data_IF_549453739367
#
_entry.id   IF_549453739367
#
_cell.length_a   1.000
_cell.length_b   1.000
_cell.length_c   1.000
_cell.angle_alpha   90.00
_cell.angle_beta   90.00
_cell.angle_gamma   90.00
#
_symmetry.space_group_name_H-M   'P 1'
#
loop_
_entity.id
_entity.type
_entity.pdbx_description
1 polymer ?
#
# COMPACT_ATOMS: atom_id res chain seq x y z
N UNK A 1 -2.50 -55.06 50.03
CA UNK A 1 -2.31 -53.88 50.25
C UNK A 1 -0.65 -53.82 49.44
N UNK A 2 -0.53 -52.97 48.25
CA UNK A 2 0.89 -52.90 47.09
C UNK A 2 0.79 -51.29 46.97
N UNK A 3 1.69 -50.94 47.44
CA UNK A 3 1.98 -49.64 47.13
C UNK A 3 2.75 -49.54 45.94
N UNK A 4 2.22 -49.22 44.35
CA UNK A 4 2.82 -48.53 43.51
C UNK A 4 3.72 -47.65 43.38
N UNK A 5 4.92 -47.75 43.53
CA UNK A 5 5.80 -46.73 42.98
C UNK A 5 5.83 -45.80 41.62
N UNK A 6 5.34 -44.50 41.84
CA UNK A 6 4.92 -43.98 40.65
C UNK A 6 6.20 -43.37 40.07
N UNK A 7 7.30 -43.61 39.30
CA UNK A 7 8.05 -43.36 38.70
C UNK A 7 8.05 -42.37 37.42
N UNK A 8 8.61 -40.97 38.05
CA UNK A 8 8.52 -40.02 36.70
C UNK A 8 8.94 -40.30 34.98
N UNK A 9 7.98 -39.90 34.41
CA UNK A 9 8.83 -39.91 32.92
C UNK A 9 8.85 -38.32 32.97
N UNK A 10 9.98 -38.16 32.96
CA UNK A 10 10.74 -36.61 32.31
C UNK A 10 11.01 -36.70 30.98
N UNK A 11 9.79 -36.16 30.60
CA UNK A 11 10.19 -35.95 28.54
C UNK A 11 11.34 -35.20 28.61
N UNK A 12 12.36 -35.53 27.85
CA UNK A 12 13.32 -34.60 27.41
C UNK A 12 12.68 -33.64 26.18
N UNK A 13 12.19 -32.65 26.49
CA UNK A 13 11.58 -31.53 25.02
C UNK A 13 12.81 -31.50 24.30
N UNK A 14 13.06 -31.69 23.05
CA UNK A 14 13.77 -31.40 21.97
C UNK A 14 14.06 -29.58 22.33
N UNK A 15 14.59 -28.93 22.53
CA UNK A 15 14.80 -27.19 22.16
C UNK A 15 14.71 -27.29 20.60
N UNK A 16 13.56 -26.81 20.50
CA UNK A 16 13.20 -26.28 18.92
C UNK A 16 14.51 -25.22 18.84
N UNK A 17 15.30 -24.94 17.51
CA UNK A 17 16.17 -24.42 16.62
C UNK A 17 15.67 -23.16 16.83
N UNK A 18 16.07 -21.93 17.86
CA UNK A 18 15.71 -20.93 17.77
C UNK A 18 15.21 -20.08 16.55
N UNK A 19 14.56 -19.48 16.21
CA UNK A 19 13.94 -18.62 14.84
C UNK A 19 15.72 -17.36 14.74
N UNK A 20 15.74 -18.16 13.43
CA UNK A 20 17.12 -16.99 13.04
C UNK A 20 16.35 -15.22 13.59
N UNK A 21 16.70 -14.66 14.56
CA UNK A 21 16.87 -13.10 14.75
C UNK A 21 16.93 -12.76 13.27
N UNK A 22 15.35 -11.24 13.21
CA UNK A 22 15.22 -10.60 12.46
C UNK A 22 16.35 -9.86 12.44
N UNK A 23 16.83 -8.90 11.29
CA UNK A 23 17.79 -8.15 11.32
C UNK A 23 17.05 -6.74 11.98
N UNK A 24 18.18 -6.56 13.62
CA UNK A 24 18.00 -5.67 14.33
C UNK A 24 17.77 -4.00 13.20
N UNK A 25 17.15 -3.59 13.16
CA UNK A 25 16.89 -2.14 12.32
C UNK A 25 16.21 -1.86 10.31
N UNK A 26 15.34 -3.25 10.69
CA UNK A 26 14.60 -2.32 9.73
C UNK A 26 13.71 -1.25 9.81
N UNK A 27 13.74 -0.10 8.90
CA UNK A 27 13.16 0.62 9.53
C UNK A 27 12.41 1.30 8.61
N UNK A 28 10.84 1.00 9.03
CA UNK A 28 9.66 1.90 8.10
C UNK A 28 9.74 2.73 7.88
N UNK A 29 10.36 3.30 7.12
CA UNK A 29 10.06 5.29 6.32
C UNK A 29 8.66 5.34 5.11
N UNK A 30 8.31 6.52 5.18
CA UNK A 30 7.25 7.17 3.93
C UNK A 30 8.75 7.10 3.32
N UNK A 31 8.31 7.34 1.54
CA UNK A 31 9.01 7.79 0.84
C UNK A 31 9.54 8.94 1.06
N UNK A 32 9.34 9.85 1.73
CA UNK A 32 9.43 10.98 2.38
C UNK A 32 10.57 11.17 3.21
N UNK A 33 10.90 10.24 3.84
CA UNK A 33 11.58 9.60 5.13
C UNK A 33 11.17 9.96 6.06
N UNK A 34 9.70 9.90 6.60
CA UNK A 34 9.29 9.99 7.58
C UNK A 34 9.00 8.54 8.61
N UNK A 35 8.99 8.26 9.57
CA UNK A 35 8.67 7.13 10.36
C UNK A 35 7.18 6.49 10.67
N UNK A 36 7.01 5.74 9.66
CA UNK A 36 5.43 5.05 9.24
C UNK A 36 4.93 5.00 11.03
N UNK A 37 3.99 5.84 11.49
CA UNK A 37 2.96 6.13 12.30
C UNK A 37 1.79 6.24 12.28
N UNK A 38 1.01 5.34 12.28
CA UNK A 38 -1.01 5.77 12.00
C UNK A 38 -1.20 6.48 13.16
N UNK A 39 -1.44 7.68 12.18
CA UNK A 39 -2.04 8.78 12.59
C UNK A 39 -3.59 9.17 12.35
N UNK A 40 -4.45 9.50 13.14
CA UNK A 40 -5.75 9.91 12.81
C UNK A 40 -6.04 11.55 13.08
N UNK A 41 -6.91 12.06 12.37
CA UNK A 41 -7.84 13.06 12.94
C UNK A 41 -9.52 12.82 12.86
N UNK A 42 -9.81 13.55 13.99
CA UNK A 42 -11.81 13.64 13.63
C UNK A 42 -12.27 14.71 13.85
N UNK A 43 -13.05 14.91 12.58
CA UNK A 43 -13.56 16.68 13.11
C UNK A 43 -14.99 15.59 12.87
N UNK A 44 -16.12 16.93 13.76
CA UNK A 44 -17.13 16.90 13.57
C UNK A 44 -18.04 17.90 12.34
N UNK A 45 -19.17 18.05 12.01
CA UNK A 45 -19.91 19.10 10.68
C UNK A 45 -21.24 18.49 10.85
N UNK A 46 -21.80 19.50 10.26
CA UNK A 46 -22.97 19.42 10.18
C UNK A 46 -23.24 19.45 8.71
N UNK A 47 -22.66 19.84 7.92
CA UNK A 47 -22.61 19.84 6.08
C UNK A 47 -22.08 18.39 5.50
N UNK A 48 -22.32 18.02 5.70
CA UNK A 48 -21.83 16.53 4.67
C UNK A 48 -22.02 16.76 2.97
N UNK A 49 -23.04 17.04 2.67
CA UNK A 49 -22.96 17.19 1.15
C UNK A 49 -22.16 18.16 0.67
N UNK A 50 -21.94 19.75 1.26
CA UNK A 50 -21.49 20.68 0.87
C UNK A 50 -20.03 20.39 1.58
N UNK A 51 -19.40 19.70 2.27
CA UNK A 51 -18.05 19.41 2.10
C UNK A 51 -17.75 18.49 1.19
N UNK A 52 -18.86 17.37 1.13
CA UNK A 52 -18.28 16.37 -0.24
C UNK A 52 -17.90 16.80 -1.56
N UNK A 53 -18.96 17.81 -1.87
CA UNK A 53 -18.92 19.01 -3.13
C UNK A 53 -18.05 19.63 -3.29
N UNK A 54 -17.18 20.13 -1.94
CA UNK A 54 -15.65 20.73 -1.96
C UNK A 54 -14.93 19.94 -2.04
N UNK A 55 -14.84 18.70 -1.61
CA UNK A 55 -13.88 18.13 -1.69
C UNK A 55 -13.56 17.21 -2.87
N UNK A 56 -14.79 17.02 -4.18
CA UNK A 56 -14.96 16.58 -5.10
C UNK A 56 -14.23 17.61 -6.16
N UNK A 57 -14.50 18.75 -5.86
CA UNK A 57 -14.10 20.11 -6.64
C UNK A 57 -12.72 20.20 -6.14
N UNK A 58 -12.13 19.84 -5.59
CA UNK A 58 -10.84 19.65 -5.12
C UNK A 58 -10.15 19.19 -6.31
N UNK A 59 -9.07 19.37 -6.86
CA UNK A 59 -7.94 18.37 -7.37
C UNK A 59 -6.81 17.78 -6.56
N UNK A 60 -6.68 17.71 -5.20
CA UNK A 60 -6.10 16.66 -4.78
C UNK A 60 -6.88 15.87 -3.74
N UNK A 61 -8.53 15.84 -4.06
CA UNK A 61 -8.71 14.45 -3.27
C UNK A 61 -10.02 13.78 -4.35
N UNK A 62 -9.85 12.46 -4.45
CA UNK A 62 -10.24 11.63 -5.50
C UNK A 62 -11.72 10.94 -4.36
N UNK A 63 -12.96 10.52 -5.16
CA UNK A 63 -13.83 10.41 -4.58
C UNK A 63 -13.94 8.91 -5.35
N UNK A 64 -14.00 7.66 -4.14
CA UNK A 64 -13.80 6.17 -4.39
C UNK A 64 -15.22 5.87 -4.69
N UNK A 65 -15.59 6.26 -6.09
CA UNK A 65 -16.96 5.59 -6.41
C UNK A 65 -17.05 4.51 -6.30
N UNK A 66 -16.37 3.62 -6.55
CA UNK A 66 -16.56 2.18 -6.62
C UNK A 66 -17.12 1.90 -4.91
N UNK A 67 -16.93 2.70 -3.84
CA UNK A 67 -17.07 1.79 -2.14
C UNK A 67 -18.71 3.42 -2.00
N UNK A 68 -18.91 3.62 -3.47
CA UNK A 68 -20.38 4.05 -2.90
C UNK A 68 -21.42 2.77 -2.41
N UNK A 69 -21.52 2.64 -1.35
CA UNK A 69 -22.77 2.11 -0.78
C UNK A 69 -23.70 2.98 -0.80
N UNK A 70 -24.86 2.45 -1.10
CA UNK A 70 -26.39 3.48 -1.14
C UNK A 70 -26.51 4.60 -0.49
N UNK A 71 -26.93 6.06 -1.11
CA UNK A 71 -27.21 6.94 -0.73
C UNK A 71 -26.91 7.41 0.95
N UNK A 72 -26.30 6.81 1.91
CA UNK A 72 -26.26 7.04 3.57
C UNK A 72 -25.63 6.73 4.11
N UNK A 73 -24.05 5.87 3.07
CA UNK A 73 -23.08 5.17 3.44
C UNK A 73 -21.75 6.31 3.68
N UNK A 74 -20.73 5.73 4.39
CA UNK A 74 -19.32 6.69 4.30
C UNK A 74 -18.94 6.94 3.11
N UNK A 75 -18.72 8.07 2.82
CA UNK A 75 -17.93 8.51 1.72
C UNK A 75 -16.65 8.20 2.09
N UNK A 76 -15.11 7.63 1.23
CA UNK A 76 -13.76 7.18 1.14
C UNK A 76 -13.32 8.33 0.05
N UNK A 77 -12.68 8.90 0.54
CA UNK A 77 -11.30 10.06 -0.24
C UNK A 77 -10.03 9.92 0.17
N UNK A 78 -9.44 9.69 -0.86
CA UNK A 78 -7.70 9.31 -0.86
C UNK A 78 -7.49 11.07 -1.18
N UNK A 79 -6.81 11.53 -0.38
CA UNK A 79 -5.48 12.51 -0.59
C UNK A 79 -4.75 12.11 -1.34
N UNK A 80 -4.06 12.86 -2.21
CA UNK A 80 -2.98 12.87 -2.91
C UNK A 80 -1.88 13.30 -3.00
N UNK A 81 -1.20 13.21 -3.58
CA UNK A 81 0.23 14.13 -3.31
C UNK A 81 -0.11 14.86 -5.37
N UNK A 82 0.12 16.26 -4.98
CA UNK A 82 0.05 17.51 -6.16
C UNK A 82 1.27 17.95 -6.27
N UNK A 83 2.15 17.29 -5.91
CA UNK A 83 3.70 18.18 -5.70
C UNK A 83 4.69 17.97 -6.89
N UNK A 84 4.86 18.68 -7.51
CA UNK A 84 5.65 18.23 -8.83
C UNK A 84 6.51 17.96 -8.52
N UNK A 85 7.72 17.72 -7.66
CA UNK A 85 8.75 17.68 -7.55
C UNK A 85 8.66 16.42 -6.33
N UNK A 86 7.67 15.93 -6.36
CA UNK A 86 7.52 14.33 -5.96
C UNK A 86 8.06 13.37 -6.34
N UNK A 87 9.16 12.67 -5.30
CA UNK A 87 9.79 11.50 -5.75
C UNK A 87 8.96 10.48 -6.81
N UNK A 88 9.32 9.90 -8.06
CA UNK A 88 8.57 9.39 -8.99
C UNK A 88 8.28 8.37 -8.54
N UNK A 89 6.78 7.57 -8.03
CA UNK A 89 6.77 6.24 -6.83
C UNK A 89 6.22 5.61 -8.15
N UNK A 90 6.95 4.56 -7.39
CA UNK A 90 5.92 2.70 -8.57
C UNK A 90 4.89 2.28 -8.10
N UNK A 91 4.02 3.78 -8.31
CA UNK A 91 2.65 3.66 -8.70
C UNK A 91 2.47 4.15 -10.58
N UNK A 92 2.23 2.61 -11.02
CA UNK A 92 2.20 2.92 -12.54
C UNK A 92 0.60 3.26 -12.38
N UNK A 93 0.08 2.98 -12.23
CA UNK A 93 -1.38 4.25 -12.08
C UNK A 93 -1.45 4.83 -11.04
N UNK A 94 -2.55 6.02 -11.36
CA UNK A 94 -3.11 6.66 -10.23
C UNK A 94 -2.11 7.50 -9.35
N UNK A 95 -2.57 8.79 -8.38
CA UNK A 95 -1.74 9.04 -7.82
C UNK A 95 -1.37 8.97 -6.52
N UNK A 96 0.00 9.29 -6.12
CA UNK A 96 0.40 8.40 -4.64
C UNK A 96 -1.06 9.16 -3.00
N UNK A 97 -0.93 8.42 -2.88
CA UNK A 97 -2.45 8.57 -1.97
C UNK A 97 -1.50 8.92 -0.31
N UNK A 98 -1.40 10.37 0.25
CA UNK A 98 -1.08 10.96 1.27
C UNK A 98 -1.72 10.10 2.45
N UNK A 99 -3.20 10.77 2.66
CA UNK A 99 -3.50 10.34 3.63
C UNK A 99 -5.03 9.48 3.34
N UNK A 100 -6.17 8.80 3.58
CA UNK A 100 -7.57 8.51 3.76
C UNK A 100 -8.28 8.91 4.65
N UNK A 101 -9.46 9.89 3.75
CA UNK A 101 -10.75 10.61 4.44
C UNK A 101 -11.55 9.08 4.48
N UNK A 102 -12.94 9.32 5.55
CA UNK A 102 -13.97 9.00 5.53
C UNK A 102 -15.13 9.96 6.15
N UNK A 103 -15.87 10.14 5.29
CA UNK A 103 -16.72 11.28 5.52
C UNK A 103 -18.41 10.47 5.66
N UNK A 104 -18.55 10.74 6.88
CA UNK A 104 -19.96 9.90 7.30
C UNK A 104 -21.31 11.32 7.54
N UNK A 105 -22.28 11.23 8.15
CA UNK A 105 -23.02 12.16 8.13
C UNK A 105 -22.72 12.75 9.20
N UNK A 106 -21.79 13.27 10.42
CA UNK A 106 -21.50 13.50 11.02
C UNK A 106 -20.38 13.67 11.57
N UNK A 107 -19.59 13.46 10.79
CA UNK A 107 -17.88 13.12 11.23
C UNK A 107 -16.86 13.01 9.77
N UNK A 108 -16.03 13.91 9.94
CA UNK A 108 -14.99 14.13 8.61
C UNK A 108 -14.10 13.43 9.18
N UNK A 109 -13.25 11.90 8.95
CA UNK A 109 -11.98 11.21 9.70
C UNK A 109 -10.78 11.33 8.83
N UNK A 110 -9.46 11.43 8.99
CA UNK A 110 -8.44 11.62 8.42
C UNK A 110 -7.50 10.47 8.96
N UNK A 111 -7.07 9.42 7.77
CA UNK A 111 -6.02 8.49 8.83
C UNK A 111 -4.70 9.01 7.73
N UNK A 112 -3.53 8.69 8.40
CA UNK A 112 -2.45 9.38 8.09
C UNK A 112 -1.43 8.30 8.17
N UNK A 113 -0.52 7.99 7.54
CA UNK A 113 0.66 6.97 7.82
C UNK A 113 2.31 7.73 8.22
N UNK A 114 1.82 8.73 8.66
CA UNK A 114 3.30 10.58 9.49
C UNK A 114 2.28 10.79 9.79
N UNK A 115 2.66 11.59 11.30
CA UNK A 115 2.47 12.79 11.81
C UNK A 115 2.47 14.10 10.69
N UNK A 116 3.77 13.95 10.15
CA UNK A 116 3.42 14.89 8.67
C UNK A 116 2.22 15.30 7.71
N UNK A 117 2.60 13.85 7.36
CA UNK A 117 1.12 14.07 6.43
C UNK A 117 -0.20 14.42 7.14
N UNK A 118 -0.22 13.89 8.56
CA UNK A 118 -1.51 14.50 9.09
C UNK A 118 -1.45 15.39 9.19
N UNK A 119 -1.01 17.02 9.68
CA UNK A 119 -0.55 18.06 10.17
C UNK A 119 -0.93 18.45 8.59
N UNK A 120 -0.40 17.69 7.58
CA UNK A 120 -0.85 19.11 6.31
C UNK A 120 -1.97 18.63 5.80
N UNK A 121 -2.31 17.50 5.35
CA UNK A 121 -3.81 16.95 5.11
C UNK A 121 -4.92 17.79 6.02
N UNK A 122 -4.84 18.38 7.41
CA UNK A 122 -5.62 19.06 8.59
C UNK A 122 -5.39 20.37 8.16
N UNK A 123 -4.20 21.23 8.08
CA UNK A 123 -4.04 22.26 6.97
C UNK A 123 -5.10 22.99 5.89
N UNK A 124 -4.77 21.41 4.83
CA UNK A 124 -5.22 21.98 3.68
C UNK A 124 -7.02 21.46 3.98
N UNK A 125 -7.50 20.67 4.73
CA UNK A 125 -8.93 20.57 5.03
C UNK A 125 -9.21 21.96 5.85
N UNK A 126 -8.54 22.45 6.44
CA UNK A 126 -8.98 24.01 7.29
C UNK A 126 -8.78 24.80 6.22
N UNK A 127 -7.79 24.81 5.22
CA UNK A 127 -8.17 26.17 4.58
C UNK A 127 -9.32 25.86 3.01
N UNK A 128 -9.90 24.70 3.07
CA UNK A 128 -10.69 24.50 2.12
C UNK A 128 -12.13 24.29 2.72
N UNK A 129 -12.18 23.83 3.94
CA UNK A 129 -13.62 23.62 4.99
C UNK A 129 -13.64 24.57 5.75
N UNK A 130 -12.57 25.41 6.14
CA UNK A 130 -12.57 26.57 7.34
C UNK A 130 -13.56 26.31 8.54
N UNK A 131 -14.49 27.03 8.72
CA UNK A 131 -15.34 26.72 10.11
C UNK A 131 -16.66 25.51 9.37
N UNK A 132 -16.94 24.88 8.54
CA UNK A 132 -17.60 23.63 7.84
C UNK A 132 -16.66 22.94 9.32
N UNK A 133 -15.75 22.33 9.39
CA UNK A 133 -15.23 21.45 10.62
C UNK A 133 -14.81 21.78 11.51
N UNK A 134 -14.99 21.19 12.69
CA UNK A 134 -14.53 21.71 13.84
C UNK A 134 -13.97 19.89 14.71
N UNK A 135 -12.17 20.12 14.70
CA UNK A 135 -11.68 19.52 15.15
C UNK A 135 -11.70 18.67 16.77
N UNK A 136 -12.27 17.34 16.65
CA UNK A 136 -12.70 16.75 17.85
C UNK A 136 -11.65 15.97 18.24
N UNK A 137 -10.79 15.40 17.84
CA UNK A 137 -9.83 14.51 18.49
C UNK A 137 -8.61 14.36 17.85
N UNK A 138 -7.11 14.25 17.81
CA UNK A 138 -6.12 13.51 17.18
C UNK A 138 -5.22 12.52 17.89
N UNK A 139 -5.13 11.46 17.25
CA UNK A 139 -5.08 10.30 18.13
C UNK A 139 -3.08 9.79 16.90
N UNK A 140 -2.45 9.08 18.27
CA UNK A 140 -1.46 8.52 17.44
C UNK A 140 -1.23 6.94 17.84
N UNK A 141 -0.81 6.05 16.88
CA UNK A 141 -0.21 4.66 16.81
C UNK A 141 -1.02 3.76 18.74
N UNK A 142 -0.99 3.75 19.53
CA UNK A 142 -1.36 3.15 20.83
C UNK A 142 -2.99 2.99 20.86
N UNK A 143 -3.73 4.31 20.12
CA UNK A 143 -5.29 3.97 20.35
C UNK A 143 -5.60 3.73 19.34
N UNK A 144 -5.09 4.03 17.78
CA UNK A 144 -6.06 3.46 16.54
C UNK A 144 -6.30 2.20 16.63
N UNK A 145 -5.10 1.39 16.86
CA UNK A 145 -5.13 -0.11 16.27
C UNK A 145 -6.01 -0.93 17.25
N UNK A 146 -6.33 -0.05 18.73
CA UNK A 146 -7.58 -0.95 19.34
C UNK A 146 -8.66 -0.41 19.56
N UNK A 147 -9.49 0.50 19.24
CA UNK A 147 -10.43 1.20 18.98
C UNK A 147 -11.26 0.76 17.86
N UNK A 148 -10.74 0.15 16.36
CA UNK A 148 -11.37 -0.27 15.61
C UNK A 148 -11.61 -1.66 15.11
N UNK A 149 -12.97 -1.53 14.73
CA UNK A 149 -13.17 -2.96 14.28
C UNK A 149 -12.48 -3.17 12.84
N UNK A 150 -11.85 -4.23 12.43
CA UNK A 150 -11.08 -4.32 11.72
C UNK A 150 -12.11 -4.00 10.42
N UNK A 151 -11.94 -3.25 8.95
CA UNK A 151 -12.79 -3.10 8.24
C UNK A 151 -13.42 -4.21 7.66
N UNK A 152 -14.40 -4.51 7.27
CA UNK A 152 -15.56 -5.64 6.60
C UNK A 152 -14.55 -5.03 5.45
N UNK A 153 -14.08 -6.85 4.88
CA UNK A 153 -13.22 -6.81 3.60
C UNK A 153 -14.37 -6.60 2.56
N UNK A 154 -13.84 -5.42 1.81
CA UNK A 154 -14.67 -4.79 0.60
C UNK A 154 -14.45 -5.97 -0.38
N UNK A 155 -15.47 -6.33 -1.34
CA UNK A 155 -15.80 -7.14 -2.26
C UNK A 155 -14.21 -6.40 -3.05
N UNK A 156 -13.35 -7.68 -3.50
CA UNK A 156 -12.04 -7.52 -4.00
C UNK A 156 -12.37 -6.77 -5.49
N UNK A 157 -12.31 -5.37 -5.92
CA UNK A 157 -12.62 -4.91 -7.37
C UNK A 157 -11.60 -5.81 -8.25
N UNK A 158 -11.99 -6.73 -9.42
CA UNK A 158 -11.45 -7.37 -10.62
C UNK A 158 -12.03 -6.05 -11.89
N UNK A 159 -11.00 -5.34 -12.42
CA UNK A 159 -10.74 -4.83 -12.91
C UNK A 159 -10.92 -5.64 -14.23
N UNK A 160 -11.92 -5.04 -15.68
CA UNK A 160 -11.91 -5.49 -16.86
C UNK A 160 -10.34 -6.25 -17.52
N UNK A 161 -10.79 -7.04 -17.89
CA UNK A 161 -9.43 -7.73 -18.51
C UNK A 161 -8.29 -6.87 -19.57
N UNK A 162 -8.89 -5.65 -20.30
CA UNK A 162 -8.68 -4.73 -21.28
C UNK A 162 -7.82 -3.86 -20.38
N UNK A 163 -7.96 -3.34 -19.65
CA UNK A 163 -7.48 -2.39 -18.68
C UNK A 163 -6.59 -3.06 -17.88
N UNK A 164 -6.39 -4.48 -17.56
CA UNK A 164 -5.01 -5.19 -17.07
C UNK A 164 -4.22 -5.42 -17.93
N UNK A 165 -4.69 -6.03 -19.36
CA UNK A 165 -3.71 -5.94 -20.14
C UNK A 165 -2.92 -4.26 -20.69
N UNK A 166 -3.50 -3.67 -20.72
CA UNK A 166 -2.60 -2.17 -20.75
C UNK A 166 -1.98 -1.78 -19.57
N UNK A 167 -2.42 -1.95 -18.22
CA UNK A 167 -1.98 -1.63 -17.22
C UNK A 167 -0.19 -2.51 -17.61
N UNK A 168 -1.00 -3.76 -17.48
CA UNK A 168 0.38 -4.81 -17.18
C UNK A 168 1.57 -4.50 -18.57
N UNK A 169 1.29 -3.90 -20.05
CA UNK A 169 2.03 -3.80 -20.97
C UNK A 169 2.54 -2.24 -20.70
N UNK A 170 2.00 -1.27 -19.89
CA UNK A 170 3.11 -0.21 -19.26
C UNK A 170 3.78 -0.45 -18.22
N UNK A 171 4.12 -1.28 -17.26
CA UNK A 171 4.52 -1.58 -15.96
C UNK A 171 5.60 -2.29 -16.82
N UNK A 172 5.80 -3.41 -17.90
CA UNK A 172 6.73 -3.93 -18.33
C UNK A 172 7.68 -2.96 -19.42
N UNK A 173 6.99 -2.17 -19.80
CA UNK A 173 7.75 -1.27 -20.71
C UNK A 173 8.28 -0.17 -19.48
N UNK A 174 7.44 0.26 -18.73
CA UNK A 174 8.29 0.77 -17.26
C UNK A 174 9.86 -0.22 -17.12
N UNK A 175 9.44 -0.97 -16.44
CA UNK A 175 10.50 -1.77 -15.76
C UNK A 175 11.54 -1.84 -16.64
N UNK A 176 11.46 -2.42 -17.96
CA UNK A 176 12.61 -2.36 -19.09
C UNK A 176 13.78 -0.89 -19.27
N UNK A 177 13.14 -0.22 -18.86
CA UNK A 177 13.58 1.13 -19.04
C UNK A 177 14.17 1.22 -17.32
N UNK A 178 13.86 0.70 -16.97
CA UNK A 178 14.33 1.41 -15.24
C UNK A 178 15.97 0.94 -14.74
N UNK A 179 16.69 1.08 -13.55
CA UNK A 179 17.85 0.77 -13.49
C UNK A 179 17.61 -0.26 -12.10
N UNK A 180 18.14 -1.20 -12.54
CA UNK A 180 17.61 -2.70 -11.54
C UNK A 180 19.48 -2.97 -10.93
N UNK A 181 19.34 -2.70 -9.42
CA UNK A 181 20.63 -3.09 -8.46
C UNK A 181 21.19 -4.59 -9.15
N UNK A 182 20.05 -5.48 -9.34
CA UNK A 182 20.42 -7.10 -9.47
C UNK A 182 21.41 -7.21 -11.07
N UNK A 183 21.00 -5.77 -11.53
CA UNK A 183 22.03 -5.76 -12.80
C UNK A 183 23.21 -4.92 -13.21
N UNK A 184 23.78 -5.01 -11.84
CA UNK A 184 25.02 -4.45 -12.03
C UNK A 184 24.06 -2.44 -12.19
N UNK A 185 23.27 -2.01 -11.56
CA UNK A 185 22.29 -1.03 -11.85
C UNK A 185 22.15 -0.37 -13.54
N UNK A 186 22.40 -1.56 -14.26
CA UNK A 186 21.99 -1.33 -15.45
C UNK A 186 20.28 -1.51 -15.69
N UNK A 187 19.65 -1.00 -16.67
CA UNK A 187 18.38 -1.41 -17.26
C UNK A 187 18.33 -2.55 -17.87
N UNK A 188 17.25 -3.46 -17.71
CA UNK A 188 17.27 -4.92 -19.16
C UNK A 188 17.21 -4.17 -20.26
N UNK A 189 17.15 -3.39 -20.57
CA UNK A 189 17.78 -2.43 -22.00
C UNK A 189 19.20 -2.96 -22.31
N UNK A 190 19.82 -2.00 -21.33
CA UNK A 190 21.18 -2.15 -21.36
C UNK A 190 21.94 -3.42 -20.90
N UNK A 191 21.35 -3.89 -20.55
CA UNK A 191 22.03 -5.31 -20.05
C UNK A 191 22.46 -6.20 -20.74
N UNK A 192 21.25 -6.27 -21.75
CA UNK A 192 21.34 -7.64 -22.89
C UNK A 192 21.60 -7.53 -24.21
N UNK A 193 22.60 -5.98 -24.06
CA UNK A 193 24.04 -5.81 -25.11
C UNK A 193 25.01 -6.59 -24.89
N UNK A 194 25.17 -7.28 -23.62
CA UNK A 194 25.91 -8.33 -23.30
C UNK A 194 25.61 -9.71 -23.75
N UNK A 195 26.06 -10.47 -23.41
CA UNK A 195 25.94 -12.14 -23.74
C UNK A 195 25.75 -12.60 -21.82
N UNK A 196 26.57 -12.32 -20.98
CA UNK A 196 26.60 -12.44 -19.53
C UNK A 196 25.13 -11.63 -19.28
N UNK A 197 25.08 -10.31 -19.73
CA UNK A 197 24.28 -9.70 -19.10
C UNK A 197 22.37 -10.00 -19.51
N UNK A 198 22.27 -10.41 -20.78
CA UNK A 198 20.84 -11.62 -21.47
C UNK A 198 21.14 -12.77 -20.30
N UNK A 199 22.24 -13.22 -19.71
CA UNK A 199 21.64 -14.63 -19.02
C UNK A 199 21.54 -13.90 -17.65
N UNK A 200 21.77 -12.49 -17.11
CA UNK A 200 22.03 -11.78 -15.49
C UNK A 200 19.77 -11.70 -15.63
N UNK A 201 19.67 -10.96 -16.93
CA UNK A 201 17.98 -10.92 -17.22
C UNK A 201 16.60 -11.50 -16.92
N UNK A 202 17.53 -12.94 -17.84
CA UNK A 202 16.71 -13.91 -17.69
C UNK A 202 16.68 -14.66 -16.77
N UNK A 203 17.82 -14.59 -15.61
CA UNK A 203 17.81 -15.18 -14.27
C UNK A 203 16.79 -14.70 -13.22
N UNK A 204 16.92 -13.02 -13.47
CA UNK A 204 16.15 -12.25 -12.74
C UNK A 204 14.50 -12.46 -13.14
N UNK A 205 13.87 -12.78 -14.59
CA UNK A 205 12.61 -12.80 -15.03
C UNK A 205 12.09 -13.94 -14.13
N UNK A 206 13.05 -15.16 -14.79
CA UNK A 206 12.85 -16.53 -13.32
C UNK A 206 12.33 -16.92 -11.99
N UNK A 207 13.71 -15.38 -11.14
CA UNK A 207 13.50 -15.56 -10.02
C UNK A 207 12.48 -14.61 -9.69
N UNK A 208 11.72 -13.81 -10.25
CA UNK A 208 10.34 -12.76 -10.43
C UNK A 208 9.30 -14.01 -10.31
N UNK A 209 9.04 -14.58 -11.42
CA UNK A 209 8.36 -15.53 -11.46
C UNK A 209 8.00 -16.80 -10.50
N UNK A 210 9.25 -17.43 -9.96
CA UNK A 210 9.31 -18.00 -8.43
C UNK A 210 8.97 -17.34 -7.26
N UNK A 211 8.95 -15.66 -7.09
CA UNK A 211 8.39 -15.43 -6.14
C UNK A 211 7.09 -15.36 -6.41
N UNK A 212 6.70 -14.87 -7.24
CA UNK A 212 5.09 -14.44 -7.75
C UNK A 212 4.15 -15.81 -7.31
N UNK A 213 4.91 -16.93 -7.73
CA UNK A 213 4.19 -18.07 -7.68
C UNK A 213 4.02 -18.79 -5.80
N UNK A 214 5.27 -17.97 -5.26
CA UNK A 214 5.10 -18.23 -3.72
C UNK A 214 3.99 -17.25 -3.17
N UNK A 215 3.39 -16.37 -3.18
CA UNK A 215 2.32 -15.35 -2.96
C UNK A 215 0.93 -15.75 -2.84
N UNK A 216 0.17 -15.24 -2.20
CA UNK A 216 -1.26 -15.95 -1.99
C UNK A 216 -1.80 -15.35 -3.29
N UNK A 217 -2.55 -16.46 -4.00
CA UNK A 217 -3.62 -16.11 -4.97
C UNK A 217 -5.12 -15.64 -4.15
N UNK A 218 -5.15 -14.11 -4.14
CA UNK A 218 -6.04 -13.79 -3.87
C UNK A 218 -7.22 -13.18 -5.03
N UNK A 219 -8.52 -12.90 -5.44
CA UNK A 219 -9.10 -12.17 -6.37
C UNK A 219 -8.47 -10.29 -6.35
N UNK A 220 -8.84 -10.04 -7.25
CA UNK A 220 -8.11 -9.01 -7.52
C UNK A 220 -6.51 -8.58 -7.22
N UNK A 221 -6.01 -9.83 -7.29
CA UNK A 221 -4.53 -9.30 -7.33
C UNK A 221 -3.91 -9.48 -8.49
N UNK A 222 -3.12 -8.08 -8.63
CA UNK A 222 -2.36 -8.16 -10.05
C UNK A 222 -1.08 -8.52 -10.12
N UNK A 223 -0.51 -8.78 -11.39
CA UNK A 223 0.90 -9.83 -10.91
C UNK A 223 0.98 -9.96 -12.65
N UNK A 224 2.02 -8.79 -13.26
CA UNK A 224 2.58 -9.09 -14.52
C UNK A 224 3.38 -10.12 -14.54
N UNK A 225 3.20 -10.81 -15.59
CA UNK A 225 3.82 -11.85 -16.40
C UNK A 225 5.01 -11.02 -17.08
N UNK A 226 6.05 -11.44 -16.96
CA UNK A 226 7.64 -10.56 -16.81
C UNK A 226 8.12 -11.53 -17.54
N UNK A 227 7.50 -13.01 -17.91
CA UNK A 227 8.10 -13.84 -19.52
C UNK A 227 7.66 -12.78 -20.39
N UNK A 228 6.72 -11.96 -20.39
CA UNK A 228 6.30 -10.82 -22.23
C UNK A 228 7.39 -10.18 -22.06
N UNK A 229 8.55 -9.45 -21.03
CA UNK A 229 9.79 -8.54 -21.32
C UNK A 229 10.72 -9.75 -22.20
N UNK A 230 11.30 -10.52 -22.35
CA UNK A 230 11.52 -11.37 -23.01
C UNK A 230 11.61 -11.07 -24.54
N UNK A 231 10.48 -11.15 -25.04
CA UNK A 231 9.89 -10.88 -26.56
C UNK A 231 10.29 -9.49 -26.95
N UNK A 232 9.73 -8.64 -25.87
CA UNK A 232 10.50 -7.16 -26.13
C UNK A 232 11.34 -6.76 -25.88
N UNK A 233 12.34 -7.65 -25.59
CA UNK A 233 14.23 -7.39 -25.12
C UNK A 233 14.54 -8.29 -26.76
N UNK A 234 14.05 -9.00 -27.29
CA UNK A 234 14.68 -9.60 -28.30
C UNK A 234 15.49 -10.90 -28.17
N UNK A 235 15.07 -11.57 -26.66
CA UNK A 235 15.79 -12.82 -26.32
C UNK A 235 15.26 -13.91 -26.60
N UNK A 236 14.37 -14.07 -27.82
CA UNK A 236 13.74 -15.73 -27.83
C UNK A 236 14.63 -16.15 -28.84
#
# INVERSE_FOLDING_TARGET
MSKKRSKRHQRFYRQKPSAPRAPEDVRLTTPEGDSVVLTSARYRHAAQQEIRSTLQAADDFGLDDDLASESDGPFHFPWYETRPDAPPTFAPIGRRILAQLTLTPTALRVKAPSRRRLTDCRRRLEQLLGDRIELVEIKTEDQALRDEPAPEPAEPFIPPPELVAELEEKMLRQWIDESIPALDGLTPREAVQTAEGREKVLALIDHIGRMQSRGPKRPGMFSPDYRKVIKMLGLE
#
